data_IF_408591693796
#
_entry.id   IF_408591693796
#
_cell.length_a   1.000
_cell.length_b   1.000
_cell.length_c   1.000
_cell.angle_alpha   90.00
_cell.angle_beta   90.00
_cell.angle_gamma   90.00
#
_symmetry.space_group_name_H-M   'P 1'
#
loop_
_entity.id
_entity.type
_entity.pdbx_description
1 polymer ?
#
# COMPACT_ATOMS: atom_id res chain seq x y z
N UNK A 1 34.73 -28.72 -44.71
CA UNK A 1 33.45 -28.09 -45.21
C UNK A 1 32.10 -28.28 -44.46
N UNK A 2 31.91 -27.55 -43.46
CA UNK A 2 30.49 -27.75 -42.91
C UNK A 2 30.28 -25.72 -42.42
N UNK A 3 28.83 -25.77 -43.42
CA UNK A 3 28.84 -23.81 -43.31
C UNK A 3 28.52 -23.47 -42.76
N UNK A 4 29.00 -22.47 -42.08
CA UNK A 4 28.44 -20.81 -41.35
C UNK A 4 26.94 -20.57 -41.72
N UNK A 5 26.06 -21.17 -41.30
CA UNK A 5 25.12 -20.10 -41.21
C UNK A 5 24.79 -18.70 -40.49
N UNK A 6 25.60 -17.96 -40.67
CA UNK A 6 25.87 -16.45 -40.38
C UNK A 6 24.02 -15.98 -39.97
N UNK A 7 23.07 -16.29 -38.87
CA UNK A 7 22.33 -15.16 -38.76
C UNK A 7 22.10 -13.89 -38.70
N UNK A 8 22.19 -12.95 -39.09
CA UNK A 8 22.13 -11.80 -38.86
C UNK A 8 21.11 -11.39 -38.03
N UNK A 9 20.64 -11.98 -36.95
CA UNK A 9 20.01 -11.13 -36.06
C UNK A 9 20.83 -10.25 -35.33
N UNK A 10 20.22 -8.87 -35.23
CA UNK A 10 20.95 -7.54 -34.87
C UNK A 10 21.37 -7.91 -32.95
N UNK A 11 22.95 -7.77 -32.87
CA UNK A 11 23.31 -8.36 -31.47
C UNK A 11 22.32 -6.92 -31.06
N UNK A 12 21.82 -8.08 -29.64
CA UNK A 12 21.34 -7.04 -28.98
C UNK A 12 21.98 -6.21 -27.61
N UNK A 13 21.90 -5.21 -27.68
CA UNK A 13 23.11 -4.48 -27.13
C UNK A 13 22.70 -4.30 -25.36
N UNK A 14 22.97 -4.74 -24.61
CA UNK A 14 23.08 -4.24 -23.10
C UNK A 14 23.56 -2.72 -22.74
N UNK A 15 22.66 -2.08 -22.16
CA UNK A 15 22.87 -0.53 -22.03
C UNK A 15 22.47 -0.21 -20.76
N UNK A 16 23.19 1.14 -20.28
CA UNK A 16 22.67 1.97 -19.04
C UNK A 16 21.74 2.57 -19.39
N UNK A 17 19.98 2.57 -18.56
CA UNK A 17 19.38 3.09 -18.84
C UNK A 17 18.90 3.92 -17.37
N UNK A 18 18.80 5.17 -17.51
CA UNK A 18 18.36 6.39 -16.53
C UNK A 18 16.81 5.74 -16.69
N UNK A 19 16.23 6.24 -14.75
CA UNK A 19 15.00 6.48 -14.78
C UNK A 19 14.85 7.67 -15.54
N UNK A 20 14.28 7.87 -16.89
CA UNK A 20 13.66 8.83 -17.08
C UNK A 20 12.12 9.15 -16.03
N UNK A 21 12.65 10.18 -15.63
CA UNK A 21 11.47 10.72 -14.38
C UNK A 21 10.91 9.41 -13.98
N UNK A 22 10.84 10.26 -12.20
CA UNK A 22 10.12 9.55 -11.64
C UNK A 22 8.85 8.01 -11.80
N UNK A 23 8.62 7.48 -11.18
CA UNK A 23 7.65 6.64 -10.76
C UNK A 23 7.72 5.19 -9.97
N UNK A 24 7.75 5.36 -9.13
CA UNK A 24 6.76 5.07 -7.69
C UNK A 24 7.02 5.30 -6.63
N UNK A 25 6.94 6.53 -6.37
CA UNK A 25 5.90 6.97 -5.52
C UNK A 25 4.45 7.25 -5.96
N UNK A 26 3.65 7.49 -5.35
CA UNK A 26 2.34 8.32 -6.05
C UNK A 26 3.07 9.84 -6.48
N UNK A 27 2.93 9.84 -7.60
CA UNK A 27 3.60 10.97 -8.30
C UNK A 27 4.18 12.37 -8.01
N UNK A 28 5.24 12.31 -7.06
CA UNK A 28 6.47 13.11 -6.75
C UNK A 28 7.03 13.25 -7.98
N UNK A 29 6.88 14.81 -8.78
CA UNK A 29 7.64 15.13 -9.92
C UNK A 29 8.79 15.81 -9.48
N UNK A 30 9.99 15.29 -9.45
CA UNK A 30 11.41 15.33 -9.19
C UNK A 30 12.02 16.73 -8.67
N UNK A 31 11.10 17.41 -9.29
CA UNK A 31 11.44 19.26 -9.22
C UNK A 31 10.34 19.60 -7.65
N UNK A 32 9.67 19.09 -7.72
CA UNK A 32 9.25 18.41 -6.19
C UNK A 32 9.51 17.98 -5.08
N UNK A 33 10.13 17.20 -5.13
CA UNK A 33 10.68 16.51 -4.33
C UNK A 33 12.19 17.40 -3.40
N UNK A 34 11.80 17.40 -1.98
CA UNK A 34 13.41 18.10 -1.38
C UNK A 34 13.88 17.14 -0.95
N UNK A 35 15.61 17.18 -1.15
CA UNK A 35 16.15 16.45 -1.47
C UNK A 35 16.47 15.99 0.21
N UNK A 36 16.23 16.92 1.33
CA UNK A 36 16.53 16.11 2.35
C UNK A 36 15.46 15.43 3.06
N UNK A 37 14.40 15.34 3.09
CA UNK A 37 13.47 14.68 3.85
C UNK A 37 13.46 13.76 3.09
N UNK A 38 13.19 13.53 1.30
CA UNK A 38 12.64 12.85 0.13
C UNK A 38 11.28 13.00 -0.23
N UNK A 39 10.71 13.77 0.43
CA UNK A 39 8.76 13.63 0.34
C UNK A 39 8.93 15.06 -0.58
N UNK A 40 7.25 15.44 -0.67
CA UNK A 40 6.92 16.68 -1.47
C UNK A 40 7.69 18.12 -0.46
N UNK A 41 8.08 19.08 -1.29
CA UNK A 41 8.50 20.02 -0.48
C UNK A 41 7.20 21.07 -0.08
N UNK A 42 7.24 21.11 1.00
CA UNK A 42 6.66 21.85 1.96
C UNK A 42 7.28 23.20 2.63
N UNK A 43 6.51 24.52 2.01
CA UNK A 43 6.61 25.70 1.86
C UNK A 43 8.16 25.94 1.41
N UNK A 44 9.00 25.56 -0.29
CA UNK A 44 9.49 25.13 -1.06
C UNK A 44 10.70 26.66 -0.61
N UNK A 45 12.04 26.27 -0.78
CA UNK A 45 12.83 27.64 -0.39
C UNK A 45 13.91 27.52 -1.37
N UNK A 46 14.12 28.27 -2.16
CA UNK A 46 15.31 28.08 -3.09
C UNK A 46 16.61 28.98 -3.15
N UNK A 47 17.76 28.09 -2.98
CA UNK A 47 19.07 28.48 -2.55
C UNK A 47 19.17 29.40 -3.89
N UNK A 48 20.25 30.10 -3.07
CA UNK A 48 21.24 31.35 -4.30
C UNK A 48 21.98 30.08 -5.25
N UNK A 49 22.14 28.79 -4.79
CA UNK A 49 22.58 28.27 -5.61
C UNK A 49 22.10 27.13 -6.80
N UNK A 50 20.42 27.63 -6.46
CA UNK A 50 19.46 27.39 -7.60
C UNK A 50 18.71 25.72 -6.85
N UNK A 51 19.10 24.94 -5.89
CA UNK A 51 18.79 24.04 -5.24
C UNK A 51 17.23 24.28 -4.18
N UNK A 52 15.83 23.33 -4.27
CA UNK A 52 15.03 23.54 -3.51
C UNK A 52 15.11 22.86 -2.47
N UNK A 53 14.01 23.00 -1.38
CA UNK A 53 14.20 22.52 -0.36
C UNK A 53 12.74 22.98 0.58
N UNK A 54 12.73 21.88 1.26
CA UNK A 54 11.68 22.28 2.57
C UNK A 54 11.86 23.65 3.24
N UNK A 55 11.28 24.49 3.45
CA UNK A 55 11.72 25.32 4.47
C UNK A 55 12.24 24.63 6.04
N UNK A 56 11.74 23.89 6.58
CA UNK A 56 11.90 23.76 7.52
C UNK A 56 13.26 22.81 7.86
N UNK A 57 13.21 22.19 6.48
CA UNK A 57 14.34 20.86 6.47
C UNK A 57 15.72 21.62 6.05
N UNK A 58 15.84 22.74 5.47
CA UNK A 58 17.03 24.09 5.29
C UNK A 58 17.46 24.49 6.35
N UNK A 59 16.85 25.09 6.96
CA UNK A 59 17.12 25.89 8.39
C UNK A 59 17.40 25.06 9.59
N UNK A 60 16.34 23.78 9.26
CA UNK A 60 17.38 23.28 10.48
C UNK A 60 18.72 22.35 9.91
N UNK A 61 19.16 22.06 8.63
CA UNK A 61 20.22 21.74 8.00
C UNK A 61 21.64 22.86 8.62
N UNK A 62 21.26 24.10 8.13
CA UNK A 62 22.15 25.33 7.89
C UNK A 62 22.38 25.57 9.80
N UNK A 63 21.81 25.03 10.71
CA UNK A 63 22.28 25.13 11.83
C UNK A 63 23.93 24.08 12.34
N UNK A 64 24.00 24.10 11.69
CA UNK A 64 25.14 23.06 11.70
C UNK A 64 26.61 23.74 11.59
N UNK A 65 27.74 23.27 12.46
CA UNK A 65 28.82 23.86 11.61
C UNK A 65 29.51 23.58 10.24
N UNK A 66 29.57 24.79 9.40
CA UNK A 66 29.80 24.45 7.88
C UNK A 66 29.09 24.26 7.00
N UNK A 67 27.83 25.51 7.15
CA UNK A 67 26.94 25.34 6.40
C UNK A 67 26.56 25.76 5.12
N UNK A 68 26.58 24.57 4.32
CA UNK A 68 26.59 24.34 2.71
C UNK A 68 25.57 23.78 2.50
N UNK A 69 25.04 23.72 1.11
CA UNK A 69 23.87 23.14 0.21
C UNK A 69 24.11 21.59 0.27
N UNK A 70 22.92 21.09 0.97
CA UNK A 70 23.04 19.52 0.43
C UNK A 70 23.63 18.64 -0.17
N UNK A 71 23.19 19.67 -1.53
CA UNK A 71 23.42 19.04 -2.93
C UNK A 71 24.84 19.00 -3.46
N UNK A 72 25.54 20.17 -3.79
CA UNK A 72 26.65 20.81 -4.07
C UNK A 72 27.51 21.14 -3.17
N UNK A 73 27.26 20.95 -1.92
CA UNK A 73 28.13 21.41 -1.11
C UNK A 73 28.51 23.45 -1.03
N UNK A 74 28.07 24.30 -1.92
CA UNK A 74 28.24 25.33 -2.04
C UNK A 74 27.59 26.00 -0.64
N UNK A 75 28.51 26.78 -0.40
CA UNK A 75 28.64 27.85 1.36
C UNK A 75 27.15 28.67 1.30
N UNK A 76 26.35 28.37 2.00
CA UNK A 76 25.10 28.93 2.00
C UNK A 76 25.01 29.58 3.43
N UNK A 77 24.42 30.95 3.60
CA UNK A 77 23.89 31.84 4.36
C UNK A 77 22.08 31.69 4.84
N UNK A 78 21.76 31.55 5.69
CA UNK A 78 20.05 31.74 6.21
C UNK A 78 19.62 32.63 5.72
N UNK A 79 20.38 33.62 5.78
CA UNK A 79 19.67 35.19 6.02
C UNK A 79 19.80 35.64 4.42
N UNK A 80 20.58 35.36 3.46
CA UNK A 80 20.96 35.72 2.33
C UNK A 80 20.62 35.45 1.49
N UNK A 81 20.54 33.85 1.35
CA UNK A 81 20.79 32.94 0.33
C UNK A 81 19.37 32.07 -0.10
N UNK A 82 18.70 32.35 0.84
CA UNK A 82 17.67 31.35 1.53
C UNK A 82 15.80 32.25 0.46
N UNK A 83 15.35 32.20 -0.49
CA UNK A 83 14.38 32.31 -0.82
C UNK A 83 13.22 31.81 -0.79
N UNK A 84 12.07 32.27 -0.81
CA UNK A 84 10.73 31.59 -0.64
C UNK A 84 10.11 31.42 -1.96
N UNK A 85 9.78 30.00 -2.60
CA UNK A 85 9.77 29.84 -4.18
C UNK A 85 7.55 29.54 -4.14
N UNK A 86 7.40 30.82 -4.00
CA UNK A 86 6.28 30.96 -4.33
C UNK A 86 5.30 30.18 -5.57
N UNK A 87 6.35 30.32 -6.53
CA UNK A 87 5.74 29.56 -7.89
C UNK A 87 6.32 28.37 -7.75
N UNK A 88 6.57 27.08 -7.54
CA UNK A 88 6.86 25.88 -7.22
C UNK A 88 5.79 25.86 -5.97
N UNK A 89 4.89 26.48 -4.76
CA UNK A 89 4.67 26.24 -3.56
C UNK A 89 3.09 26.51 -4.86
N UNK A 90 3.13 26.99 -5.38
CA UNK A 90 1.19 27.31 -6.07
C UNK A 90 1.16 26.18 -7.08
N UNK A 91 2.38 25.78 -7.78
CA UNK A 91 2.47 24.50 -8.90
C UNK A 91 1.89 23.38 -7.89
N UNK A 92 2.31 23.04 -6.97
CA UNK A 92 2.33 22.01 -5.64
C UNK A 92 0.88 22.10 -5.11
N UNK A 93 0.41 23.19 -5.09
CA UNK A 93 -0.93 23.34 -4.58
C UNK A 93 -2.32 23.03 -5.96
N UNK A 94 -1.85 23.49 -7.20
CA UNK A 94 -2.53 23.07 -8.17
C UNK A 94 -2.34 22.17 -8.61
N UNK A 95 -2.18 20.71 -8.29
CA UNK A 95 -1.46 19.04 -8.17
C UNK A 95 -3.14 18.65 -7.63
N UNK A 96 -3.32 17.68 -7.96
CA UNK A 96 -4.50 17.03 -7.47
C UNK A 96 -4.22 15.64 -7.07
N UNK A 97 -4.32 15.07 -6.26
CA UNK A 97 -4.08 12.99 -6.04
C UNK A 97 -5.48 12.57 -4.87
N UNK A 98 -5.51 11.49 -5.75
CA UNK A 98 -7.08 11.28 -5.18
C UNK A 98 -6.84 10.48 -3.82
N UNK A 99 -7.57 10.72 -2.94
CA UNK A 99 -7.37 9.55 -1.55
C UNK A 99 -7.15 7.85 -1.90
N UNK A 100 -6.07 7.44 -1.08
CA UNK A 100 -5.87 6.15 -1.42
C UNK A 100 -7.33 5.60 -0.95
N UNK A 101 -8.34 5.65 -0.22
CA UNK A 101 -9.28 5.35 0.16
C UNK A 101 -10.76 5.53 -0.95
N UNK A 102 -10.19 5.81 -2.07
CA UNK A 102 -11.03 6.30 -2.90
C UNK A 102 -12.07 4.90 -3.43
N UNK A 103 -11.24 3.80 -3.65
CA UNK A 103 -12.19 2.90 -3.39
C UNK A 103 -12.83 2.33 -2.62
N UNK A 104 -13.23 2.52 -1.22
CA UNK A 104 -13.90 2.52 -0.37
C UNK A 104 -15.34 3.69 -0.45
N UNK A 105 -15.03 4.58 -1.43
CA UNK A 105 -15.88 5.78 -1.42
C UNK A 105 -14.89 7.21 -1.28
N UNK A 106 -14.57 7.38 -0.90
CA UNK A 106 -13.10 8.68 -0.37
C UNK A 106 -13.16 9.45 -1.76
N UNK A 107 -14.09 10.19 -2.38
CA UNK A 107 -13.94 11.21 -3.43
C UNK A 107 -13.03 12.39 -3.67
N UNK A 108 -12.56 12.76 -2.19
CA UNK A 108 -11.81 13.57 -1.86
C UNK A 108 -10.35 13.89 -2.79
N UNK A 109 -10.38 14.98 -3.30
CA UNK A 109 -8.88 15.13 -4.59
C UNK A 109 -8.50 16.30 -3.87
N UNK A 110 -7.47 16.34 -3.22
CA UNK A 110 -6.24 17.23 -2.71
C UNK A 110 -5.13 17.11 -3.12
N UNK A 111 -4.44 18.77 -2.69
CA UNK A 111 -3.06 18.71 -2.71
C UNK A 111 -2.04 17.56 -2.47
N UNK A 112 -1.35 17.30 -3.11
CA UNK A 112 -0.14 16.52 -2.17
C UNK A 112 0.14 16.06 -0.37
N UNK A 113 0.36 17.84 -0.58
CA UNK A 113 0.76 18.24 0.80
C UNK A 113 -0.14 18.18 1.70
N UNK A 114 -1.11 18.79 1.20
CA UNK A 114 -2.82 18.22 1.87
C UNK A 114 -3.36 16.65 2.11
N UNK A 115 -2.78 15.83 1.55
CA UNK A 115 -2.91 14.87 1.40
C UNK A 115 -2.70 13.54 2.45
N UNK A 116 -1.91 14.16 3.17
CA UNK A 116 -1.23 13.30 4.48
C UNK A 116 -2.10 13.73 5.79
N UNK A 117 -2.57 14.84 5.96
CA UNK A 117 -3.47 15.57 6.92
C UNK A 117 -4.98 15.09 5.89
N UNK A 118 -5.24 14.79 5.28
CA UNK A 118 -6.56 14.47 4.99
C UNK A 118 -6.61 12.95 4.91
N UNK A 119 -5.96 11.98 4.75
CA UNK A 119 -5.55 10.39 5.48
C UNK A 119 -5.81 9.91 6.49
N UNK A 120 -5.25 10.93 7.43
CA UNK A 120 -5.15 10.87 9.09
C UNK A 120 -6.20 11.05 9.42
N UNK A 121 -7.21 11.49 8.79
CA UNK A 121 -8.61 11.85 9.43
C UNK A 121 -10.09 11.14 8.15
N UNK A 122 -9.37 10.59 7.17
CA UNK A 122 -10.08 10.08 6.62
C UNK A 122 -11.27 9.32 6.85
N UNK A 123 -12.67 9.59 6.74
CA UNK A 123 -13.33 8.28 7.45
C UNK A 123 -13.69 6.94 6.84
N UNK A 124 -12.75 6.91 5.50
CA UNK A 124 -12.81 5.58 4.80
C UNK A 124 -11.95 4.97 4.91
N UNK A 125 -10.82 5.37 6.03
CA UNK A 125 -9.64 4.45 6.30
C UNK A 125 -10.24 3.76 7.20
N UNK A 126 -11.37 3.03 7.50
CA UNK A 126 -11.55 1.95 8.32
C UNK A 126 -12.07 1.27 7.15
N UNK A 127 -12.59 0.94 5.89
CA UNK A 127 -13.33 0.72 5.65
C UNK A 127 -13.22 -0.59 4.89
N UNK A 128 -11.98 -1.27 5.23
CA UNK A 128 -11.65 -2.71 4.62
C UNK A 128 -12.22 -3.62 5.30
N UNK A 129 -13.20 -4.40 5.24
CA UNK A 129 -13.76 -5.80 5.23
C UNK A 129 -14.84 -6.55 5.36
N UNK A 130 -15.72 -6.80 4.94
CA UNK A 130 -17.13 -7.90 4.81
C UNK A 130 -18.14 -7.58 5.88
N UNK A 131 -19.05 -6.58 5.11
CA UNK A 131 -20.87 -7.19 5.46
C UNK A 131 -21.78 -6.60 4.80
N UNK A 132 -22.58 -7.02 3.62
CA UNK A 132 -23.67 -6.38 3.08
C UNK A 132 -24.66 -5.99 3.56
N UNK A 133 -25.23 -5.55 4.79
CA UNK A 133 -26.69 -6.10 5.72
C UNK A 133 -27.72 -5.18 5.40
N UNK A 134 -29.06 -6.10 5.40
CA UNK A 134 -30.50 -5.70 4.84
C UNK A 134 -31.34 -5.32 6.02
N UNK A 135 -32.46 -4.44 5.38
CA UNK A 135 -32.90 -3.49 6.54
C UNK A 135 -33.23 -4.45 7.50
N UNK A 136 -33.23 -4.60 8.84
CA UNK A 136 -33.67 -5.46 9.98
C UNK A 136 -35.39 -5.38 9.37
N UNK A 137 -35.98 -4.54 9.00
CA UNK A 137 -37.78 -4.62 8.89
C UNK A 137 -37.95 -5.56 7.31
N UNK A 138 -36.86 -6.02 6.99
CA UNK A 138 -36.97 -6.92 5.90
C UNK A 138 -38.13 -8.05 5.83
N UNK A 139 -38.39 -8.57 6.82
CA UNK A 139 -39.22 -9.70 7.24
C UNK A 139 -41.21 -9.17 7.51
N UNK A 140 -41.32 -7.68 7.30
CA UNK A 140 -42.51 -6.46 7.08
C UNK A 140 -42.66 -6.31 5.61
N UNK A 141 -41.07 -6.70 4.89
CA UNK A 141 -41.58 -5.83 4.19
C UNK A 141 -40.61 -4.75 3.03
N UNK A 142 -39.53 -4.69 3.94
CA UNK A 142 -38.47 -3.76 3.65
C UNK A 142 -37.54 -4.52 2.95
N UNK A 143 -37.61 -4.19 1.47
CA UNK A 143 -36.12 -5.06 0.60
C UNK A 143 -35.22 -4.26 0.39
N UNK A 144 -34.81 -3.18 1.08
CA UNK A 144 -33.42 -2.50 0.94
C UNK A 144 -32.16 -3.09 2.28
N UNK A 145 -31.42 -3.07 0.80
CA UNK A 145 -30.06 -3.32 1.54
C UNK A 145 -28.54 -2.17 1.14
N UNK A 146 -27.78 -2.38 2.48
CA UNK A 146 -26.95 -1.63 2.46
C UNK A 146 -25.34 -2.10 2.47
N UNK A 147 -24.53 -1.42 1.83
CA UNK A 147 -23.15 -1.61 1.87
C UNK A 147 -22.46 -1.48 3.44
N UNK A 148 -22.97 -0.65 4.46
CA UNK A 148 -22.80 -0.30 5.89
C UNK A 148 -23.57 0.29 6.47
N UNK A 149 -23.21 -0.20 8.09
CA UNK A 149 -23.92 0.02 9.17
C UNK A 149 -24.77 1.68 9.09
N UNK A 150 -23.60 2.32 9.02
CA UNK A 150 -24.27 4.05 8.80
C UNK A 150 -25.28 4.59 7.79
N UNK A 151 -25.24 3.89 6.86
CA UNK A 151 -26.21 4.11 6.07
C UNK A 151 -27.55 3.01 5.82
N UNK A 152 -27.68 1.76 6.85
CA UNK A 152 -28.87 1.70 7.30
C UNK A 152 -29.55 2.51 8.56
N UNK A 153 -28.35 2.93 9.11
CA UNK A 153 -28.98 3.69 10.47
C UNK A 153 -29.51 4.77 9.61
N UNK A 154 -29.04 5.86 8.76
CA UNK A 154 -29.69 7.07 8.02
C UNK A 154 -30.80 6.50 7.42
N UNK A 155 -30.93 5.54 6.82
CA UNK A 155 -32.34 4.77 6.55
C UNK A 155 -33.36 4.73 7.35
N UNK A 156 -32.72 4.06 8.57
CA UNK A 156 -33.52 3.82 10.00
C UNK A 156 -34.57 4.86 10.29
N UNK A 157 -33.45 6.45 10.76
CA UNK A 157 -34.14 7.19 11.26
C UNK A 157 -34.79 7.81 10.11
N UNK A 158 -34.36 8.57 9.09
CA UNK A 158 -35.18 8.81 7.78
C UNK A 158 -36.24 8.20 7.67
N UNK A 159 -36.69 6.98 7.26
CA UNK A 159 -37.78 6.37 7.19
C UNK A 159 -38.51 5.61 8.83
N UNK A 160 -38.56 5.89 9.83
CA UNK A 160 -39.11 5.18 10.83
C UNK A 160 -40.46 5.44 10.62
N UNK A 161 -40.81 6.30 10.61
CA UNK A 161 -42.62 6.13 10.56
C UNK A 161 -42.86 5.66 9.02
N UNK A 162 -42.10 4.86 7.75
CA UNK A 162 -42.61 4.10 6.96
C UNK A 162 -42.28 2.25 7.73
N UNK A 163 -41.26 2.40 8.51
CA UNK A 163 -41.27 1.09 9.02
C UNK A 163 -42.47 0.92 10.46
N UNK A 164 -43.02 1.86 11.05
CA UNK A 164 -43.95 2.10 12.08
C UNK A 164 -45.19 1.65 11.17
N UNK A 165 -45.22 2.11 10.32
CA UNK A 165 -46.43 1.85 9.09
C UNK A 165 -46.81 0.24 8.85
N UNK A 166 -45.44 -0.17 8.28
CA UNK A 166 -45.69 -1.44 7.99
C UNK A 166 -45.72 -2.73 9.11
N UNK A 167 -45.35 -2.16 10.48
CA UNK A 167 -45.12 -2.85 11.22
C UNK A 167 -46.79 -2.86 11.72
N UNK A 168 -47.53 -1.44 12.30
CA UNK A 168 -48.99 -1.59 12.24
C UNK A 168 -49.78 -2.32 11.56
N UNK A 169 -49.58 -2.09 10.17
CA UNK A 169 -50.04 -2.79 9.05
C UNK A 169 -49.77 -4.51 8.83
N UNK A 170 -49.02 -4.64 9.65
CA UNK A 170 -48.73 -6.21 9.46
C UNK A 170 -48.98 -6.75 11.35
N UNK A 171 -49.49 -5.44 12.11
CA UNK A 171 -49.76 -6.13 13.86
C UNK A 171 -51.05 -6.54 13.67
N UNK A 172 -52.25 -6.56 12.76
CA UNK A 172 -53.88 -7.26 12.72
C UNK A 172 -53.28 -8.87 12.78
N UNK A 173 -52.11 -9.03 12.02
CA UNK A 173 -51.95 -10.43 11.62
C UNK A 173 -51.38 -11.72 12.59
N UNK A 174 -50.79 -10.66 13.99
CA UNK A 174 -50.32 -11.06 15.49
C UNK A 174 -51.11 -10.97 16.36
N UNK A 175 -52.06 -10.26 16.19
CA UNK A 175 -53.26 -10.00 17.51
C UNK A 175 -54.79 -10.95 17.11
N UNK A 176 -54.92 -12.05 17.09
CA UNK A 176 -55.46 -13.23 16.79
C UNK A 176 -55.64 -13.76 17.88
N UNK A 177 -55.30 -14.06 19.38
CA UNK A 177 -56.11 -14.67 20.42
C UNK A 177 -56.40 -13.40 21.27
N UNK A 178 -57.85 -13.22 21.46
CA UNK A 178 -58.55 -12.52 22.86
C UNK A 178 -58.26 -11.63 23.38
N UNK A 179 -59.12 -10.81 23.73
CA UNK A 179 -59.03 -9.05 23.60
C UNK A 179 -58.98 -8.43 25.69
N UNK A 180 -58.35 -7.47 25.56
CA UNK A 180 -59.31 -6.50 26.52
C UNK A 180 -58.30 -5.34 26.53
N UNK A 181 -59.62 -4.22 26.08
CA UNK A 181 -59.58 -3.07 25.66
C UNK A 181 -59.44 -2.15 27.11
N UNK A 182 -58.67 -2.64 27.89
CA UNK A 182 -58.65 -1.94 29.34
C UNK A 182 -57.03 -1.75 30.01
N UNK A 183 -55.99 -2.19 29.44
CA UNK A 183 -54.78 -2.44 29.85
C UNK A 183 -53.49 -1.12 29.49
N UNK A 184 -54.16 0.46 28.31
CA UNK A 184 -53.59 0.84 28.04
C UNK A 184 -53.36 2.18 29.25
N UNK A 185 -54.69 2.28 30.32
CA UNK A 185 -54.29 3.28 31.10
C UNK A 185 -53.65 3.20 32.48
N UNK A 186 -52.80 1.47 32.66
CA UNK A 186 -51.93 1.38 33.66
C UNK A 186 -50.63 1.85 34.06
N UNK A 187 -50.23 1.50 32.78
CA UNK A 187 -48.48 1.41 32.69
C UNK A 187 -48.42 2.79 32.74
N UNK A 188 -48.76 4.15 32.45
CA UNK A 188 -48.34 5.51 32.80
C UNK A 188 -48.39 5.39 34.57
N UNK A 189 -48.41 5.22 35.19
CA UNK A 189 -48.22 5.18 36.47
C UNK A 189 -47.23 4.44 37.17
N UNK A 190 -46.98 3.67 36.68
CA UNK A 190 -45.31 2.96 37.02
C UNK A 190 -44.01 3.85 37.53
N UNK A 191 -44.05 4.78 36.48
CA UNK A 191 -42.74 5.51 36.81
C UNK A 191 -42.79 7.09 37.12
N UNK A 192 -43.71 7.51 37.90
CA UNK A 192 -44.07 8.90 38.60
C UNK A 192 -43.07 9.05 39.79
N UNK A 193 -42.40 10.13 39.96
CA UNK A 193 -41.34 9.96 41.06
C UNK A 193 -42.57 10.42 42.17
N UNK A 194 -42.10 9.94 43.46
CA UNK A 194 -43.01 10.07 44.46
C UNK A 194 -43.07 11.77 44.97
N UNK A 195 -43.96 11.81 45.43
CA UNK A 195 -44.29 13.54 45.41
C UNK A 195 -43.61 13.70 47.37
N UNK A 196 -42.69 15.06 47.49
CA UNK A 196 -42.63 15.84 48.21
C UNK A 196 -43.51 16.17 49.12
N UNK A 197 -43.55 15.16 50.29
CA UNK A 197 -44.69 16.11 51.71
C UNK A 197 -45.63 15.73 51.08
N UNK A 198 -45.89 14.83 52.29
CA UNK A 198 -47.36 14.66 52.87
C UNK A 198 -46.99 13.59 54.19
N UNK A 199 -47.45 13.98 55.45
CA UNK A 199 -46.50 13.29 56.86
C UNK A 199 -47.65 12.53 57.35
N UNK A 200 -46.71 11.40 57.65
CA UNK A 200 -46.95 10.18 59.09
C UNK A 200 -47.49 9.36 58.55
N UNK A 201 -46.75 8.19 59.45
CA UNK A 201 -47.17 6.88 59.92
C UNK A 201 -47.22 5.66 59.38
N UNK A 202 -46.62 4.74 59.73
CA UNK A 202 -46.38 3.26 59.80
C UNK A 202 -46.72 2.34 58.84
N UNK A 203 -45.53 1.14 58.25
CA UNK A 203 -45.60 0.11 58.31
C UNK A 203 -44.26 -0.35 58.07
N UNK A 204 -43.58 -0.97 58.34
CA UNK A 204 -42.34 -1.44 57.88
C UNK A 204 -42.70 -2.97 57.79
N UNK A 205 -42.52 -3.15 56.58
CA UNK A 205 -42.59 -4.55 56.21
C UNK A 205 -41.30 -4.72 55.24
N UNK A 206 -40.63 -5.36 56.14
CA UNK A 206 -39.40 -5.84 55.41
C UNK A 206 -39.44 -6.12 53.75
N UNK A 207 -38.49 -5.96 52.76
CA UNK A 207 -38.80 -6.32 51.64
C UNK A 207 -38.50 -7.73 51.04
N UNK A 208 -39.79 -8.45 50.47
CA UNK A 208 -39.78 -9.62 49.81
C UNK A 208 -38.68 -10.22 49.72
N UNK A 209 -37.70 -11.24 50.07
CA UNK A 209 -36.96 -11.91 49.67
C UNK A 209 -37.03 -12.27 48.24
N UNK A 210 -37.72 -12.29 47.83
CA UNK A 210 -37.80 -12.51 45.83
C UNK A 210 -37.59 -11.17 45.68
N UNK A 211 -37.63 -10.36 45.74
CA UNK A 211 -36.64 -8.77 45.59
C UNK A 211 -35.68 -8.53 45.82
N UNK A 212 -34.89 -8.91 46.60
CA UNK A 212 -33.64 -9.14 46.64
C UNK A 212 -32.98 -10.20 46.06
N UNK A 213 -33.23 -11.92 45.77
CA UNK A 213 -32.91 -12.71 45.25
C UNK A 213 -32.71 -11.65 43.32
N UNK A 214 -34.18 -11.18 42.97
CA UNK A 214 -33.92 -10.73 41.63
C UNK A 214 -32.93 -9.42 41.15
N UNK A 215 -32.61 -9.11 42.65
CA UNK A 215 -31.69 -8.01 42.44
C UNK A 215 -30.77 -8.06 42.18
N UNK A 216 -30.03 -9.44 42.90
CA UNK A 216 -28.85 -10.25 43.22
C UNK A 216 -28.42 -10.75 41.66
N UNK A 217 -29.43 -11.14 41.29
CA UNK A 217 -29.66 -11.99 39.63
C UNK A 217 -29.06 -11.06 38.34
N UNK A 218 -30.05 -10.05 38.52
CA UNK A 218 -29.52 -8.86 37.80
C UNK A 218 -28.45 -8.03 37.54
N UNK A 219 -27.88 -8.22 38.65
CA UNK A 219 -26.37 -7.68 39.31
C UNK A 219 -25.66 -8.71 38.78
N UNK A 220 -25.87 -10.04 38.60
CA UNK A 220 -24.79 -10.96 38.35
C UNK A 220 -25.18 -10.75 36.49
N UNK A 221 -26.15 -10.89 36.21
CA UNK A 221 -26.30 -10.90 34.67
C UNK A 221 -25.31 -9.62 34.03
N UNK A 222 -25.80 -8.09 35.04
CA UNK A 222 -25.13 -7.23 33.97
C UNK A 222 -23.18 -7.57 34.49
N UNK A 223 -22.47 -7.97 35.24
CA UNK A 223 -21.65 -8.59 35.68
C UNK A 223 -20.82 -9.57 34.34
N UNK A 224 -22.12 -10.35 33.92
CA UNK A 224 -21.35 -11.26 32.88
C UNK A 224 -21.27 -11.24 31.46
N UNK A 225 -22.53 -9.98 31.09
CA UNK A 225 -22.37 -9.51 30.20
C UNK A 225 -20.79 -8.32 30.04
N UNK A 226 -20.80 -7.79 31.11
CA UNK A 226 -19.74 -6.84 30.78
C UNK A 226 -18.19 -7.99 30.69
N UNK A 227 -18.11 -8.96 31.53
CA UNK A 227 -17.39 -9.74 30.92
C UNK A 227 -17.19 -10.77 29.79
N UNK A 228 -18.83 -10.64 29.25
CA UNK A 228 -18.92 -11.19 28.10
C UNK A 228 -17.93 -9.83 26.72
N UNK A 229 -18.40 -8.61 27.08
CA UNK A 229 -18.42 -7.51 26.41
C UNK A 229 -16.57 -7.60 26.35
N UNK A 230 -15.50 -7.75 27.45
CA UNK A 230 -14.45 -7.57 27.63
C UNK A 230 -13.32 -8.82 26.99
N UNK A 231 -14.22 -9.80 27.48
CA UNK A 231 -14.11 -11.40 26.40
C UNK A 231 -14.01 -10.83 25.28
N UNK A 232 -15.27 -10.74 24.19
CA UNK A 232 -15.03 -10.45 23.20
C UNK A 232 -14.14 -9.15 22.24
N UNK A 233 -14.08 -8.09 23.38
CA UNK A 233 -12.86 -7.47 22.51
C UNK A 233 -11.32 -8.02 22.96
N UNK A 234 -11.50 -8.87 23.67
CA UNK A 234 -9.92 -9.36 24.22
C UNK A 234 -9.39 -10.10 23.02
N UNK A 235 -10.53 -11.23 22.55
CA UNK A 235 -10.76 -12.18 21.38
C UNK A 235 -10.07 -11.08 20.20
N UNK A 236 -11.12 -10.29 19.88
CA UNK A 236 -11.05 -9.39 18.60
C UNK A 236 -9.22 -8.54 18.35
N UNK A 237 -9.11 -8.43 19.21
CA UNK A 237 -7.64 -7.91 19.54
C UNK A 237 -6.48 -8.78 19.47
N UNK A 238 -6.95 -10.46 20.13
CA UNK A 238 -5.86 -10.92 19.87
C UNK A 238 -5.80 -11.67 18.50
N UNK A 239 -7.15 -11.66 17.56
CA UNK A 239 -7.10 -11.84 16.01
C UNK A 239 -6.18 -11.30 15.51
N UNK A 240 -6.42 -9.88 15.56
CA UNK A 240 -5.72 -8.31 14.96
C UNK A 240 -4.31 -8.43 14.77
N UNK A 241 -3.77 -8.97 15.99
CA UNK A 241 -2.56 -9.20 16.14
C UNK A 241 -1.88 -10.45 15.48
N UNK A 242 -2.69 -11.88 15.75
CA UNK A 242 -2.64 -13.10 14.97
C UNK A 242 -2.37 -13.18 13.69
N UNK A 243 -3.49 -12.03 12.83
CA UNK A 243 -2.94 -11.42 11.29
C UNK A 243 -1.80 -10.54 11.19
N UNK A 244 -1.62 -9.53 12.00
CA UNK A 244 -0.60 -8.95 11.63
C UNK A 244 0.72 -9.92 11.72
N UNK A 245 0.84 -11.01 12.80
CA UNK A 245 2.29 -11.38 13.08
C UNK A 245 2.37 -12.59 11.80
N UNK A 246 0.64 -13.37 11.42
CA UNK A 246 0.99 -14.11 10.32
C UNK A 246 1.42 -13.27 8.59
N UNK A 247 1.42 -12.25 8.48
CA UNK A 247 1.44 -11.47 7.87
C UNK A 247 2.86 -11.59 7.68
N UNK A 248 3.37 -10.79 8.87
CA UNK A 248 4.93 -10.50 9.11
C UNK A 248 5.93 -12.19 8.95
N UNK A 249 5.13 -12.83 9.24
CA UNK A 249 6.02 -14.07 9.01
C UNK A 249 5.90 -14.43 7.72
N UNK A 250 4.82 -14.58 6.84
CA UNK A 250 4.85 -14.74 5.22
C UNK A 250 6.19 -13.58 4.58
N UNK A 251 5.85 -12.60 4.94
CA UNK A 251 7.12 -11.53 4.04
C UNK A 251 8.19 -11.67 4.40
N UNK A 252 8.58 -12.22 5.97
CA UNK A 252 9.88 -12.78 6.62
C UNK A 252 10.63 -14.15 5.62
N UNK A 253 9.33 -15.13 5.71
CA UNK A 253 9.99 -16.26 4.64
C UNK A 253 10.17 -15.86 3.20
N UNK A 254 9.03 -14.98 2.78
CA UNK A 254 9.26 -14.94 1.31
C UNK A 254 11.10 -13.78 1.15
N UNK A 255 11.45 -12.97 2.17
CA UNK A 255 12.27 -12.42 2.02
C UNK A 255 13.78 -13.27 2.27
N UNK A 256 13.55 -14.05 2.98
CA UNK A 256 14.42 -15.09 3.34
C UNK A 256 14.65 -16.03 1.91
N UNK A 257 13.43 -16.63 0.86
CA UNK A 257 13.95 -17.14 0.33
C UNK A 257 14.53 -16.40 -0.93
N UNK A 258 14.58 -15.18 -1.01
CA UNK A 258 14.77 -14.36 -2.06
C UNK A 258 16.29 -13.85 -1.92
N UNK A 259 17.03 -13.90 -0.14
CA UNK A 259 18.19 -14.07 0.24
C UNK A 259 19.03 -15.04 -0.12
N UNK A 260 17.87 -16.05 -0.53
CA UNK A 260 19.02 -17.58 0.07
C UNK A 260 18.99 -18.11 -2.18
N UNK A 261 18.47 -17.50 -2.32
CA UNK A 261 18.08 -17.77 -4.16
C UNK A 261 19.64 -17.95 -5.00
N UNK A 262 20.65 -17.51 -4.60
CA UNK A 262 22.53 -17.71 -4.83
C UNK A 262 22.12 -16.75 -5.68
N UNK A 263 21.50 -15.62 -6.44
CA UNK A 263 22.05 -14.93 -7.93
C UNK A 263 20.21 -15.52 -8.82
N UNK A 264 19.98 -16.47 -8.48
CA UNK A 264 18.84 -17.34 -9.62
C UNK A 264 17.66 -17.00 -8.97
N UNK A 265 16.94 -16.15 -9.49
CA UNK A 265 15.47 -15.77 -9.26
C UNK A 265 14.71 -16.38 -11.03
N UNK A 266 13.57 -16.56 -9.98
CA UNK A 266 12.24 -17.18 -11.17
C UNK A 266 11.21 -15.90 -11.04
N UNK A 267 11.00 -15.20 -12.05
CA UNK A 267 10.17 -14.01 -11.63
C UNK A 267 9.07 -14.22 -12.55
N UNK A 268 7.85 -14.45 -11.52
CA UNK A 268 6.60 -14.43 -12.51
C UNK A 268 5.50 -13.48 -12.68
N UNK A 269 5.10 -12.90 -13.82
CA UNK A 269 4.31 -11.78 -13.82
C UNK A 269 2.99 -12.10 -14.55
N UNK A 270 2.70 -11.71 -13.46
CA UNK A 270 0.90 -12.69 -13.10
C UNK A 270 0.35 -11.01 -13.64
N UNK A 271 -1.40 -11.73 -14.75
CA UNK A 271 -1.61 -10.42 -15.01
C UNK A 271 -1.24 -9.70 -16.06
N UNK A 272 -0.61 -10.08 -16.80
CA UNK A 272 0.62 -9.63 -18.00
C UNK A 272 -0.67 -8.62 -18.78
N UNK A 273 -1.32 -9.39 -19.04
CA UNK A 273 -2.33 -8.08 -20.31
C UNK A 273 -2.70 -7.11 -19.76
N UNK A 274 -3.32 -6.46 -18.56
CA UNK A 274 -3.39 -5.88 -17.77
C UNK A 274 -2.30 -4.94 -17.60
N UNK A 275 -1.21 -5.46 -17.29
CA UNK A 275 0.11 -4.37 -16.94
C UNK A 275 0.40 -4.18 -18.09
N UNK A 276 0.06 -4.87 -19.26
CA UNK A 276 0.75 -4.24 -20.66
C UNK A 276 0.03 -3.22 -21.15
N UNK A 277 -1.12 -3.36 -21.21
CA UNK A 277 -2.08 -2.25 -21.53
C UNK A 277 -1.73 -0.93 -20.37
N UNK A 278 -1.28 -1.18 -19.54
CA UNK A 278 -0.81 0.07 -18.06
C UNK A 278 0.32 0.58 -18.89
N UNK A 279 0.84 -0.03 -19.09
CA UNK A 279 2.34 0.46 -20.19
C UNK A 279 2.04 1.20 -21.40
N UNK A 280 1.19 0.45 -21.70
CA UNK A 280 0.87 1.04 -23.84
C UNK A 280 0.56 2.41 -23.33
N UNK A 281 -0.18 2.63 -22.43
CA UNK A 281 -1.42 3.93 -21.94
C UNK A 281 -0.32 5.05 -21.45
N UNK A 282 0.74 4.48 -20.33
CA UNK A 282 1.15 5.48 -20.15
C UNK A 282 3.15 5.30 -19.44
N UNK A 283 3.52 5.62 -21.01
CA UNK A 283 5.08 5.13 -21.01
C UNK A 283 5.68 5.25 -19.86
N UNK A 284 5.81 5.63 -18.40
CA UNK A 284 5.96 6.08 -17.42
C UNK A 284 6.03 4.85 -16.07
N UNK A 285 4.82 4.24 -16.66
CA UNK A 285 4.35 3.12 -16.06
C UNK A 285 5.80 2.21 -16.28
N UNK A 286 6.56 1.45 -15.08
CA UNK A 286 7.14 0.32 -14.64
C UNK A 286 6.95 -0.88 -14.16
N UNK A 287 7.33 -1.97 -13.76
CA UNK A 287 7.51 -2.78 -13.08
C UNK A 287 8.81 -3.52 -12.71
N UNK A 288 8.35 -3.84 -11.11
CA UNK A 288 9.58 -4.59 -10.47
C UNK A 288 9.17 -5.84 -9.87
N UNK A 289 10.60 -6.30 -9.93
CA UNK A 289 10.18 -7.71 -9.24
C UNK A 289 10.50 -7.11 -7.95
N UNK A 290 10.57 -8.21 -6.93
CA UNK A 290 11.06 -8.08 -5.35
C UNK A 290 12.71 -8.50 -4.87
N UNK A 291 12.81 -7.48 -4.71
CA UNK A 291 14.63 -7.38 -4.04
C UNK A 291 15.27 -9.23 -3.77
N UNK A 292 16.20 -9.43 -4.77
CA UNK A 292 16.89 -10.55 -4.57
C UNK A 292 18.04 -10.96 -4.51
N UNK A 293 18.72 -11.73 -3.58
CA UNK A 293 20.35 -11.37 -3.65
C UNK A 293 20.92 -12.34 -4.55
N UNK A 294 22.55 -11.89 -4.42
CA UNK A 294 23.26 -13.55 -4.80
C UNK A 294 23.69 -14.25 -4.34
N UNK A 295 23.42 -13.77 -2.95
CA UNK A 295 23.86 -14.83 -1.55
C UNK A 295 23.57 -14.60 -0.29
N UNK A 296 23.32 -15.02 0.23
CA UNK A 296 22.98 -14.72 1.87
C UNK A 296 23.85 -13.38 2.20
N UNK A 297 24.39 -13.17 2.01
CA UNK A 297 25.24 -11.83 2.51
C UNK A 297 26.00 -11.04 1.09
N UNK A 298 25.06 -11.53 -0.17
CA UNK A 298 25.51 -10.70 -1.45
C UNK A 298 24.73 -8.96 -1.75
N UNK A 299 25.10 -9.19 -2.77
CA UNK A 299 24.36 -7.80 -3.42
C UNK A 299 22.95 -7.81 -3.48
N UNK A 300 22.19 -7.19 -2.97
CA UNK A 300 20.64 -6.90 -3.53
C UNK A 300 20.26 -6.19 -4.55
N UNK A 301 19.69 -6.84 -5.12
CA UNK A 301 18.99 -6.22 -7.13
C UNK A 301 17.68 -6.53 -7.66
N UNK A 302 16.88 -5.95 -8.29
CA UNK A 302 16.03 -6.56 -8.15
C UNK A 302 15.63 -5.70 -9.88
N UNK A 303 14.94 -6.47 -10.89
CA UNK A 303 14.98 -6.35 -12.21
C UNK A 303 13.54 -5.04 -12.68
N UNK A 304 13.49 -4.77 -13.11
CA UNK A 304 12.69 -3.82 -13.98
C UNK A 304 12.22 -4.27 -15.42
N UNK A 305 10.43 -4.32 -15.34
CA UNK A 305 10.36 -4.21 -17.08
C UNK A 305 9.23 -2.74 -17.17
N UNK A 306 9.60 -2.19 -18.33
CA UNK A 306 8.95 -1.02 -19.26
C UNK A 306 9.06 -1.40 -20.55
N UNK A 307 7.91 -0.63 -21.10
CA UNK A 307 7.89 -0.33 -22.81
C UNK A 307 9.60 0.36 -22.63
N UNK A 308 9.84 0.00 -24.12
CA UNK A 308 11.00 0.49 -24.52
C UNK A 308 10.73 1.95 -24.59
N UNK A 309 12.05 2.89 -24.37
CA UNK A 309 11.72 4.64 -24.42
C UNK A 309 12.62 4.58 -26.54
N UNK A 310 12.77 3.75 -26.60
CA UNK A 310 13.22 3.87 -28.25
C UNK A 310 12.64 3.41 -29.20
N UNK A 311 12.16 2.33 -28.95
CA UNK A 311 11.31 1.34 -29.67
C UNK A 311 10.02 0.94 -28.54
N UNK A 312 8.70 1.42 -28.88
CA UNK A 312 7.44 1.00 -28.19
C UNK A 312 7.13 -0.38 -28.62
N UNK A 313 7.30 -0.95 -29.43
CA UNK A 313 7.57 -2.46 -30.29
C UNK A 313 7.83 -3.00 -29.23
N UNK A 314 8.89 -3.20 -28.29
CA UNK A 314 9.83 -3.82 -27.96
C UNK A 314 9.24 -3.49 -26.26
N UNK A 315 9.49 -4.65 -25.51
CA UNK A 315 9.80 -5.04 -23.72
C UNK A 315 11.33 -4.43 -23.15
N UNK A 316 11.31 -3.81 -22.70
CA UNK A 316 12.73 -3.67 -22.00
C UNK A 316 12.82 -4.94 -20.65
N UNK A 317 13.94 -5.21 -20.65
CA UNK A 317 14.33 -5.80 -18.84
C UNK A 317 15.60 -5.62 -18.75
N UNK A 318 15.68 -4.70 -17.15
CA UNK A 318 16.77 -4.11 -16.60
C UNK A 318 17.22 -4.42 -15.56
N UNK A 319 18.12 -4.51 -14.78
CA UNK A 319 18.33 -4.66 -13.50
C UNK A 319 18.94 -3.01 -12.85
N UNK A 320 18.39 -2.96 -11.37
CA UNK A 320 18.80 -2.33 -10.42
C UNK A 320 19.53 -2.96 -9.28
N UNK A 321 21.06 -2.46 -9.02
CA UNK A 321 21.53 -2.90 -7.29
C UNK A 321 20.93 -1.84 -6.79
N UNK A 322 20.64 -2.50 -5.22
CA UNK A 322 19.50 -1.88 -4.46
C UNK A 322 20.74 -1.54 -3.21
N UNK A 323 20.33 -1.22 -2.48
CA UNK A 323 20.99 -0.64 -0.84
C UNK A 323 20.60 -1.80 -0.25
N UNK A 324 21.93 -2.58 0.03
CA UNK A 324 21.72 -3.49 1.20
C UNK A 324 22.91 -3.50 2.90
N UNK A 325 22.48 -4.11 3.76
CA UNK A 325 23.20 -4.22 4.92
C UNK A 325 24.45 -4.43 4.47
N UNK A 326 24.73 -5.14 3.96
CA UNK A 326 26.20 -5.90 3.58
C UNK A 326 27.05 -5.35 2.75
N UNK A 327 27.01 -3.89 1.80
CA UNK A 327 27.11 -3.25 0.86
C UNK A 327 28.64 -2.05 1.14
N UNK A 328 28.84 -2.61 2.63
CA UNK A 328 30.40 -1.88 3.42
C UNK A 328 31.01 -2.63 3.24
N UNK A 329 31.15 -4.13 2.86
CA UNK A 329 31.79 -5.62 3.12
C UNK A 329 31.79 -6.42 1.33
N UNK A 330 31.18 -5.54 0.68
CA UNK A 330 31.17 -6.21 -0.79
C UNK A 330 32.08 -5.30 -2.06
N UNK A 331 33.05 -5.72 -2.72
CA UNK A 331 32.92 -5.22 -3.75
C UNK A 331 32.46 -4.05 -4.76
N UNK A 332 33.42 -2.98 -5.00
CA UNK A 332 32.76 -1.88 -5.59
C UNK A 332 33.52 -1.31 -6.53
N UNK A 333 33.05 -1.11 -7.91
CA UNK A 333 31.63 -0.94 -8.27
C UNK A 333 31.38 -2.52 -8.90
N UNK A 334 29.99 -3.00 -8.78
CA UNK A 334 30.01 -4.44 -9.08
C UNK A 334 30.45 -4.92 -9.84
N UNK A 335 30.33 -6.16 -9.67
CA UNK A 335 31.45 -6.91 -11.11
C UNK A 335 30.92 -8.20 -11.46
N UNK A 336 30.39 -8.65 -12.29
CA UNK A 336 29.72 -9.84 -12.24
C UNK A 336 29.26 -10.07 -13.88
N UNK A 337 28.20 -11.27 -14.05
CA UNK A 337 27.28 -11.72 -14.96
C UNK A 337 26.21 -11.74 -14.93
N UNK A 338 25.34 -11.21 -15.78
CA UNK A 338 24.00 -11.30 -15.56
C UNK A 338 22.91 -11.98 -16.89
N UNK A 339 22.35 -12.69 -16.13
CA UNK A 339 21.62 -13.66 -17.31
C UNK A 339 20.16 -13.18 -17.70
N UNK A 340 19.32 -13.16 -18.34
CA UNK A 340 17.91 -12.62 -18.72
C UNK A 340 17.26 -13.67 -19.54
N UNK A 341 16.82 -14.25 -19.23
CA UNK A 341 16.00 -15.97 -20.01
C UNK A 341 14.01 -15.10 -19.88
N UNK A 342 13.73 -14.84 -20.72
CA UNK A 342 12.28 -15.37 -21.08
C UNK A 342 11.64 -16.79 -21.28
N UNK A 343 11.10 -17.56 -20.17
CA UNK A 343 10.72 -18.86 -20.05
C UNK A 343 9.93 -19.58 -21.11
N UNK A 344 9.58 -19.90 -22.05
CA UNK A 344 8.95 -20.57 -23.43
C UNK A 344 8.07 -21.73 -22.51
N UNK A 345 6.81 -21.71 -21.88
CA UNK A 345 6.20 -22.39 -21.15
C UNK A 345 5.81 -23.80 -21.65
N UNK A 346 6.70 -24.22 -22.58
CA UNK A 346 6.33 -25.96 -23.24
C UNK A 346 7.52 -26.54 -24.24
N UNK A 347 8.84 -25.58 -24.42
CA UNK A 347 9.49 -25.56 -25.07
C UNK A 347 10.76 -24.92 -24.46
N UNK A 348 11.83 -25.27 -23.93
CA UNK A 348 12.74 -24.25 -23.83
C UNK A 348 14.03 -24.03 -24.54
N UNK A 349 13.97 -24.76 -26.04
CA UNK A 349 14.50 -24.29 -27.14
C UNK A 349 14.37 -23.03 -27.77
N UNK A 350 13.13 -22.53 -27.69
CA UNK A 350 12.79 -21.32 -27.64
C UNK A 350 12.45 -20.58 -26.73
N UNK A 351 13.30 -20.78 -25.65
CA UNK A 351 13.19 -19.76 -24.70
C UNK A 351 14.68 -18.25 -25.44
N UNK A 352 14.34 -17.13 -25.05
CA UNK A 352 15.07 -16.10 -24.79
C UNK A 352 16.18 -15.69 -24.34
N UNK A 353 17.47 -15.84 -24.26
CA UNK A 353 18.22 -15.99 -23.78
C UNK A 353 19.51 -14.98 -24.19
N UNK A 354 19.39 -13.82 -23.37
CA UNK A 354 20.39 -13.09 -23.31
C UNK A 354 21.77 -12.51 -21.95
N UNK A 355 22.91 -12.47 -22.63
CA UNK A 355 23.71 -12.54 -21.32
C UNK A 355 25.12 -11.15 -21.61
N UNK A 356 24.67 -10.46 -20.07
CA UNK A 356 25.52 -9.09 -20.38
C UNK A 356 26.50 -9.44 -19.17
N UNK A 357 27.60 -8.31 -19.52
CA UNK A 357 28.73 -8.29 -18.29
C UNK A 357 28.26 -7.05 -17.66
N UNK A 358 29.00 -6.79 -16.47
CA UNK A 358 28.91 -5.78 -15.38
C UNK A 358 29.88 -4.67 -16.61
N UNK A 359 29.97 -3.26 -16.42
CA UNK A 359 30.66 -1.86 -16.67
C UNK A 359 31.17 -1.17 -15.79
N UNK A 360 32.30 -1.30 -15.22
CA UNK A 360 33.04 -0.76 -14.21
C UNK A 360 32.50 0.50 -13.92
N UNK A 361 32.69 0.85 -15.33
CA UNK A 361 32.22 2.71 -15.32
C UNK A 361 31.27 3.26 -15.63
N UNK A 362 30.03 2.32 -15.50
CA UNK A 362 28.72 2.39 -15.48
C UNK A 362 28.30 2.93 -14.09
N UNK A 363 27.14 3.82 -14.17
CA UNK A 363 26.23 4.28 -12.69
C UNK A 363 25.92 3.25 -12.29
N UNK A 364 25.36 2.51 -13.11
CA UNK A 364 24.52 1.51 -12.47
C UNK A 364 24.90 0.35 -11.53
N UNK A 365 26.42 0.17 -11.38
CA UNK A 365 27.20 -0.64 -11.05
C UNK A 365 28.02 -0.08 -9.61
N UNK A 366 27.22 1.38 -9.32
CA UNK A 366 28.08 1.85 -8.35
C UNK A 366 27.67 1.51 -7.37
N UNK A 367 28.26 1.73 -5.50
CA UNK A 367 27.82 1.20 -4.85
C UNK A 367 26.18 2.39 -4.60
N UNK A 368 24.96 1.51 -4.16
CA UNK A 368 23.98 2.56 -4.44
C UNK A 368 23.85 3.29 -2.67
N UNK A 369 23.39 4.17 -3.00
CA UNK A 369 23.46 5.51 -1.78
C UNK A 369 21.99 5.33 -1.26
N UNK A 370 21.30 5.33 -2.43
CA UNK A 370 19.68 5.22 -2.48
C UNK A 370 19.27 3.88 -2.09
N UNK A 371 17.79 3.34 -1.62
CA UNK A 371 17.36 1.89 -2.09
C UNK A 371 17.51 1.42 -2.96
N UNK A 372 17.15 2.26 -4.32
CA UNK A 372 17.32 1.60 -5.95
C UNK A 372 18.40 2.93 -6.31
N UNK A 373 19.25 1.66 -6.97
CA UNK A 373 20.18 2.81 -7.87
C UNK A 373 19.42 3.44 -9.02
N UNK A 374 19.94 4.76 -8.81
CA UNK A 374 19.25 5.59 -10.30
C UNK A 374 19.15 5.21 -11.80
N UNK A 375 20.54 4.55 -11.88
CA UNK A 375 20.73 3.82 -12.93
C UNK A 375 20.72 2.78 -13.05
N UNK A 376 20.05 1.71 -14.16
CA UNK A 376 19.54 0.62 -14.50
C UNK A 376 20.73 -0.10 -15.33
N UNK A 377 20.92 -1.19 -15.42
CA UNK A 377 21.55 -1.73 -16.63
C UNK A 377 20.59 -2.98 -17.29
N UNK A 378 20.68 -3.28 -18.66
CA UNK A 378 20.05 -4.45 -19.31
C UNK A 378 19.77 -4.29 -20.56
N UNK A 379 18.36 -4.48 -21.17
CA UNK A 379 18.24 -4.81 -22.23
C UNK A 379 17.11 -3.71 -22.80
N UNK A 380 17.22 -3.01 -23.52
CA UNK A 380 16.03 -1.77 -23.90
C UNK A 380 15.31 -2.32 -25.09
N UNK A 381 15.85 -3.01 -25.63
CA UNK A 381 14.53 -3.89 -26.92
C UNK A 381 15.13 -5.82 -26.58
N UNK A 382 14.41 -6.08 -25.43
CA UNK A 382 15.09 -7.23 -25.02
C UNK A 382 14.06 -8.31 -26.18
N UNK A 383 12.57 -8.05 -26.11
CA UNK A 383 11.66 -9.06 -26.66
C UNK A 383 10.31 -7.98 -27.52
N UNK A 384 9.97 -8.18 -28.93
CA UNK A 384 9.00 -7.71 -29.44
C UNK A 384 7.68 -8.08 -28.72
N UNK A 385 7.00 -7.20 -28.41
CA UNK A 385 5.73 -7.50 -27.74
C UNK A 385 4.36 -7.97 -28.37
N UNK A 386 4.76 -8.10 -29.78
CA UNK A 386 3.83 -9.34 -30.85
C UNK A 386 4.20 -10.09 -30.36
N UNK A 387 5.80 -10.70 -30.38
CA UNK A 387 5.63 -12.09 -29.72
C UNK A 387 5.70 -12.91 -28.62
N UNK A 388 5.20 -12.05 -27.82
CA UNK A 388 5.17 -12.57 -26.40
C UNK A 388 4.05 -13.58 -26.50
N UNK A 389 2.92 -13.23 -26.70
CA UNK A 389 1.21 -14.27 -26.99
C UNK A 389 1.89 -15.78 -26.76
N UNK A 390 3.20 -16.21 -27.29
CA UNK A 390 3.65 -17.13 -27.19
C UNK A 390 4.14 -17.91 -26.42
N UNK A 391 4.79 -16.97 -24.88
CA UNK A 391 4.96 -17.15 -24.38
C UNK A 391 4.52 -17.11 -22.87
N UNK A 392 3.19 -16.65 -23.08
CA UNK A 392 2.20 -16.12 -22.07
C UNK A 392 1.56 -17.90 -21.84
N UNK A 393 1.60 -18.19 -20.30
CA UNK A 393 0.57 -19.24 -19.79
C UNK A 393 -0.46 -18.71 -18.93
N UNK A 394 -1.32 -18.94 -18.79
CA UNK A 394 -2.49 -18.65 -18.13
C UNK A 394 -1.83 -17.24 -17.27
N UNK A 395 -2.34 -16.24 -18.11
CA UNK A 395 -2.00 -14.53 -18.42
C UNK A 395 -0.33 -14.29 -17.36
N UNK A 396 0.25 -15.25 -17.76
CA UNK A 396 1.69 -14.88 -17.01
C UNK A 396 3.26 -15.21 -17.35
N UNK A 397 3.86 -14.06 -17.55
CA UNK A 397 5.17 -14.59 -17.96
C UNK A 397 6.37 -15.02 -16.95
N UNK A 398 6.89 -15.93 -16.98
CA UNK A 398 8.05 -16.24 -16.62
C UNK A 398 9.32 -16.11 -16.97
N UNK A 399 10.28 -15.05 -16.25
CA UNK A 399 11.25 -14.69 -16.31
C UNK A 399 12.65 -15.50 -15.41
N UNK A 400 13.47 -16.06 -15.84
CA UNK A 400 14.45 -16.62 -15.03
C UNK A 400 15.83 -15.49 -15.42
N UNK A 401 16.08 -15.18 -14.65
CA UNK A 401 17.51 -13.94 -14.08
C UNK A 401 18.36 -14.72 -13.27
N UNK A 402 19.45 -14.29 -13.70
CA UNK A 402 20.77 -15.40 -13.00
C UNK A 402 21.75 -14.00 -13.13
N UNK A 403 22.38 -13.76 -11.87
CA UNK A 403 23.29 -12.59 -11.32
C UNK A 403 24.34 -13.61 -10.84
N UNK A 404 25.73 -13.45 -11.21
CA UNK A 404 27.00 -13.88 -10.95
C UNK A 404 27.72 -12.80 -10.05
N UNK A 405 28.17 -12.56 -9.26
CA UNK A 405 29.17 -11.76 -9.07
C UNK A 405 30.46 -12.21 -8.71
N UNK A 406 31.09 -11.67 -9.44
CA UNK A 406 32.70 -12.31 -9.87
C UNK A 406 33.37 -11.80 -7.78
N UNK A 407 33.60 -12.57 -7.50
CA UNK A 407 34.57 -12.15 -5.93
C UNK A 407 36.09 -12.56 -6.27
N UNK A 408 36.53 -11.15 -5.64
CA UNK A 408 37.98 -11.28 -6.26
C UNK A 408 38.99 -12.08 -4.98
N UNK A 409 38.19 -12.83 -3.77
CA UNK A 409 39.00 -13.78 -2.92
C UNK A 409 38.68 -15.21 -3.51
N UNK A 410 37.83 -15.21 -4.55
CA UNK A 410 37.86 -16.56 -5.37
C UNK A 410 38.34 -16.82 -6.28
N UNK A 411 39.80 -16.33 -6.37
CA UNK A 411 40.84 -17.40 -7.08
C UNK A 411 40.27 -18.76 -7.99
N UNK A 412 40.66 -19.03 -9.13
CA UNK A 412 40.00 -20.23 -9.68
C UNK A 412 40.92 -21.16 -9.59
N UNK A 413 40.29 -21.99 -9.26
CA UNK A 413 41.10 -23.66 -8.67
C UNK A 413 41.63 -23.64 -9.99
N UNK A 414 42.96 -23.58 -8.93
CA UNK A 414 44.26 -23.62 -10.63
C UNK A 414 44.06 -25.27 -10.83
#
# INVERSE_FOLDING_TARGET
>A
MATSENTNEPIKVAEESGICGDGIKEYLEPRFECPICLTWLRDPVLTSCGHKFCSRCIYTWLQREGACCPVDSQPLKSESDLFRDLYTSREISQQRTTCAYRQFGCLIELSPVDMETHVNQCTYKNFSTSERTQCPFKDVGCMEIFCTEESSHIHLEKNINSHLTMILNALPRLSMTQGNVSAISAESKLWDPPPKNGTSTSDKELPPDWQQLLKSLYERIVVLEQQNRELSITVSNQKNQLTALQTSVRFTEEEMLLRNCNGVYIWKLNSFQEKLTSMINDPLKMYYSPGFYTGPNGYKICARINISSKDPEFLSILLHIMKSENDDALDWPFNGVMYFVLIHPHNSEKDIRERTCSRPDLEAFRKPICELNKRSFGYVEFVRIRDLPDFLRKDTLTFRIEVRAYDKFKLPLV
#
